data_IF_001484707712
#
_entry.id   IF_001484707712
#
_cell.length_a   1.000
_cell.length_b   1.000
_cell.length_c   1.000
_cell.angle_alpha   90.00
_cell.angle_beta   90.00
_cell.angle_gamma   90.00
#
_symmetry.space_group_name_H-M   'P 1'
#
loop_
_entity.id
_entity.type
_entity.pdbx_description
1 polymer ?
#
# COMPACT_ATOMS: atom_id res chain seq x y z
N UNK A 1 3.16 -10.85 11.10
CA UNK A 1 3.99 -9.49 10.39
C UNK A 1 5.45 -9.34 9.96
N UNK A 2 5.62 -9.13 9.14
CA UNK A 2 7.48 -8.73 9.22
C UNK A 2 7.61 -7.37 7.74
N UNK A 3 8.37 -6.57 8.59
CA UNK A 3 8.89 -5.34 7.92
C UNK A 3 10.16 -5.56 7.95
N UNK A 4 10.98 -4.95 6.18
CA UNK A 4 12.03 -5.12 6.15
C UNK A 4 12.49 -3.90 5.58
N UNK A 5 13.40 -2.83 5.95
CA UNK A 5 13.76 -1.73 5.48
C UNK A 5 15.12 -2.28 4.91
N UNK A 6 15.30 -1.30 3.70
CA UNK A 6 16.41 -1.37 2.62
C UNK A 6 16.68 -0.04 2.18
N UNK A 7 17.56 0.28 2.33
CA UNK A 7 18.15 1.44 1.15
C UNK A 7 18.15 1.45 0.22
N UNK A 8 17.37 2.36 -0.61
CA UNK A 8 16.98 2.42 -1.70
C UNK A 8 17.11 3.63 -2.86
N UNK A 9 18.67 3.75 -4.14
CA UNK A 9 18.13 4.94 -5.07
C UNK A 9 17.44 5.28 -5.09
N UNK A 10 16.82 6.89 -5.24
CA UNK A 10 15.71 7.39 -5.76
C UNK A 10 15.35 7.06 -7.97
N UNK A 11 16.69 6.37 -8.38
CA UNK A 11 16.35 6.43 -9.30
C UNK A 11 16.23 4.50 -9.51
N UNK A 12 16.04 3.74 -8.97
CA UNK A 12 15.71 2.48 -8.62
C UNK A 12 14.71 1.92 -9.76
N UNK A 13 14.77 1.17 -10.03
CA UNK A 13 13.87 0.05 -11.60
C UNK A 13 13.53 -0.68 -10.22
N UNK A 14 12.25 -1.11 -9.76
CA UNK A 14 11.13 -1.71 -8.90
C UNK A 14 10.56 -2.76 -9.81
N UNK A 15 10.58 -4.10 -9.92
CA UNK A 15 9.72 -5.15 -10.47
C UNK A 15 8.63 -5.65 -9.05
N UNK A 16 7.22 -5.90 -9.42
CA UNK A 16 6.62 -6.68 -8.23
C UNK A 16 5.93 -7.13 -8.73
N UNK A 17 5.54 -8.00 -8.23
CA UNK A 17 4.89 -9.33 -8.20
C UNK A 17 4.01 -9.85 -7.44
N UNK A 18 2.89 -9.40 -7.43
CA UNK A 18 1.87 -9.76 -5.84
C UNK A 18 0.82 -11.34 -6.41
N UNK A 19 0.63 -12.25 -5.28
CA UNK A 19 -0.54 -12.97 -5.85
C UNK A 19 -1.56 -12.69 -5.07
N UNK A 20 -1.92 -11.77 -4.21
CA UNK A 20 -2.78 -11.28 -3.31
C UNK A 20 -2.65 -9.76 -3.79
N UNK A 21 -3.05 -8.94 -2.94
CA UNK A 21 -3.31 -7.20 -2.56
C UNK A 21 -1.96 -6.58 -2.52
N UNK A 22 -1.65 -5.37 -3.11
CA UNK A 22 -0.71 -4.71 -3.38
C UNK A 22 -0.87 -3.42 -3.23
N UNK A 23 -0.61 -2.73 -2.21
CA UNK A 23 -0.36 -1.31 -1.77
C UNK A 23 1.24 -0.70 -2.09
N UNK A 24 1.35 0.29 -3.40
CA UNK A 24 2.42 1.18 -3.11
C UNK A 24 2.05 2.51 -2.70
N UNK A 25 3.02 2.80 -2.25
CA UNK A 25 3.29 4.62 -1.63
C UNK A 25 4.70 5.12 -1.98
N UNK A 26 4.50 6.08 -2.52
CA UNK A 26 5.47 7.07 -2.84
C UNK A 26 6.06 7.53 -1.64
N UNK A 27 7.43 8.31 -1.34
CA UNK A 27 7.43 8.93 0.09
C UNK A 27 9.18 10.01 -0.68
N UNK A 28 9.40 11.15 0.03
CA UNK A 28 10.72 11.80 0.30
C UNK A 28 11.56 10.95 0.46
N UNK A 29 11.44 9.93 1.36
CA UNK A 29 12.31 9.00 2.12
C UNK A 29 13.46 8.15 0.93
N UNK A 30 14.32 8.36 1.11
CA UNK A 30 15.63 7.33 -0.05
C UNK A 30 15.33 5.74 0.72
N UNK A 31 14.07 5.18 1.15
CA UNK A 31 13.81 3.73 2.03
C UNK A 31 13.26 2.78 1.13
N UNK A 32 13.19 1.60 0.89
CA UNK A 32 12.23 0.83 0.57
C UNK A 32 11.87 0.15 1.69
N UNK A 33 10.57 0.42 2.12
CA UNK A 33 10.18 -0.16 3.10
C UNK A 33 8.76 -1.46 2.87
N UNK A 34 9.34 -2.65 2.91
CA UNK A 34 8.34 -4.03 2.63
C UNK A 34 7.26 -4.45 3.70
N UNK A 35 6.43 -4.19 3.86
CA UNK A 35 5.64 -4.72 4.72
C UNK A 35 4.62 -6.22 3.72
N UNK A 36 4.69 -7.20 4.84
CA UNK A 36 4.32 -8.42 4.43
C UNK A 36 3.61 -9.15 5.58
N UNK A 37 2.36 -10.21 5.54
CA UNK A 37 2.04 -10.44 7.19
C UNK A 37 2.98 -11.49 7.28
N UNK A 38 3.25 -12.54 6.43
CA UNK A 38 4.11 -13.51 6.45
C UNK A 38 5.54 -13.32 6.14
N UNK A 39 6.58 -13.50 6.88
CA UNK A 39 8.28 -13.53 6.53
C UNK A 39 8.29 -14.47 5.29
N UNK A 40 7.74 -15.63 5.45
CA UNK A 40 7.89 -16.62 4.53
C UNK A 40 7.66 -16.52 2.57
N UNK A 41 6.70 -15.75 2.85
CA UNK A 41 5.80 -15.63 1.43
C UNK A 41 6.69 -14.39 1.00
N UNK A 42 7.60 -14.00 0.82
CA UNK A 42 8.42 -12.61 0.71
C UNK A 42 9.49 -12.89 -0.01
N UNK A 43 10.03 -13.00 -1.19
CA UNK A 43 10.83 -13.11 -1.94
C UNK A 43 11.45 -11.90 -2.52
N UNK A 44 12.73 -11.51 -2.00
CA UNK A 44 13.65 -10.32 -2.74
C UNK A 44 15.16 -10.46 -3.06
N UNK A 45 15.58 -9.89 -4.38
CA UNK A 45 16.54 -9.80 -5.02
C UNK A 45 16.98 -8.27 -5.71
N UNK A 46 17.92 -8.54 -5.67
CA UNK A 46 18.14 -6.93 -5.72
C UNK A 46 20.13 -7.30 -6.68
N UNK A 47 19.56 -6.70 -7.56
CA UNK A 47 20.92 -6.99 -8.82
C UNK A 47 21.14 -5.30 -9.51
N UNK A 48 22.38 -4.71 -9.06
CA UNK A 48 22.50 -3.72 -10.19
C UNK A 48 21.69 -2.69 -10.09
N UNK A 49 20.79 -2.47 -8.84
CA UNK A 49 19.88 -1.41 -8.64
C UNK A 49 18.63 -1.45 -8.95
N UNK A 50 18.39 -3.07 -9.19
CA UNK A 50 17.06 -3.50 -9.91
C UNK A 50 16.70 -4.69 -8.89
N UNK A 51 15.47 -3.66 -8.37
CA UNK A 51 14.93 -4.77 -6.88
C UNK A 51 13.91 -5.45 -7.79
N UNK A 52 13.92 -6.66 -7.62
CA UNK A 52 12.66 -8.03 -7.65
C UNK A 52 11.85 -8.18 -6.19
N UNK A 53 10.83 -7.73 -6.50
CA UNK A 53 10.12 -7.75 -5.16
C UNK A 53 8.73 -9.45 -5.64
N UNK A 54 8.98 -10.50 -5.00
CA UNK A 54 7.97 -11.32 -5.61
C UNK A 54 7.10 -11.54 -3.56
N UNK A 55 5.81 -11.67 -3.93
CA UNK A 55 5.01 -11.73 -2.40
C UNK A 55 3.76 -12.38 -2.72
N UNK A 56 3.45 -13.62 -1.83
CA UNK A 56 2.58 -14.56 -2.47
C UNK A 56 1.29 -14.07 -1.52
N UNK A 57 1.50 -13.48 -0.66
CA UNK A 57 0.56 -12.41 -0.19
C UNK A 57 0.54 -10.93 -0.06
N UNK A 58 -0.38 -10.31 0.80
CA UNK A 58 -0.64 -8.91 0.76
C UNK A 58 0.22 -8.57 0.84
N UNK A 59 1.24 -6.93 0.07
CA UNK A 59 2.13 -6.61 0.21
C UNK A 59 2.27 -5.10 0.33
N UNK A 60 2.67 -4.40 1.44
CA UNK A 60 2.56 -2.82 1.05
C UNK A 60 4.24 -2.41 1.03
N UNK A 61 4.29 -1.33 -0.14
CA UNK A 61 5.54 -0.77 -0.58
C UNK A 61 5.40 0.41 0.09
N UNK A 62 6.61 0.97 0.55
CA UNK A 62 6.79 2.27 1.26
C UNK A 62 8.26 2.82 0.23
N UNK A 63 8.25 3.72 -0.59
CA UNK A 63 9.54 3.50 -1.72
C UNK A 63 9.47 4.88 -2.20
N UNK A 64 11.31 5.41 -2.53
CA UNK A 64 11.01 6.48 -2.83
C UNK A 64 9.82 7.00 -3.95
N UNK A 65 9.48 8.48 -4.28
CA UNK A 65 8.32 8.78 -4.83
C UNK A 65 8.90 8.66 -6.21
N UNK A 66 10.47 9.02 -6.61
CA UNK A 66 10.91 9.27 -7.89
C UNK A 66 11.14 7.62 -8.19
N UNK A 67 11.31 6.91 -7.40
CA UNK A 67 11.85 5.30 -8.54
C UNK A 67 10.39 4.97 -9.06
N UNK A 68 11.28 4.37 -10.21
CA UNK A 68 10.57 3.55 -11.46
C UNK A 68 9.57 2.09 -10.90
N UNK A 69 7.96 2.24 -10.82
CA UNK A 69 7.68 1.18 -10.24
C UNK A 69 6.88 0.35 -11.23
N UNK A 70 7.52 -0.98 -11.58
CA UNK A 70 7.02 -1.81 -12.16
C UNK A 70 6.23 -2.88 -11.86
N UNK A 71 4.72 -2.70 -12.12
CA UNK A 71 4.01 -4.19 -11.19
C UNK A 71 3.43 -5.16 -12.60
N UNK A 72 4.11 -6.44 -12.11
CA UNK A 72 3.92 -7.09 -13.59
C UNK A 72 2.87 -8.03 -13.30
N UNK A 73 2.39 -8.55 -12.28
CA UNK A 73 1.20 -9.29 -11.69
C UNK A 73 0.93 -9.06 -10.83
N UNK A 74 -0.78 -8.46 -10.48
CA UNK A 74 -1.31 -8.46 -9.14
C UNK A 74 -2.33 -9.79 -9.12
N UNK A 75 -2.81 -10.56 -8.12
CA UNK A 75 -3.85 -11.41 -8.24
C UNK A 75 -5.22 -10.78 -7.47
N UNK A 76 -4.91 -10.16 -7.11
CA UNK A 76 -6.21 -8.85 -5.94
C UNK A 76 -6.07 -8.02 -6.78
N UNK A 77 -6.35 -6.94 -6.01
CA UNK A 77 -6.52 -5.71 -5.71
C UNK A 77 -5.41 -4.81 -5.95
N UNK A 78 -4.85 -3.56 -6.57
CA UNK A 78 -3.70 -2.78 -6.63
C UNK A 78 -4.10 -1.22 -6.49
N UNK A 79 -3.53 -0.94 -5.51
CA UNK A 79 -3.03 0.60 -5.29
C UNK A 79 -1.99 1.52 -5.44
N UNK A 80 -1.40 2.23 -6.09
CA UNK A 80 -0.35 2.81 -6.07
C UNK A 80 -0.73 4.49 -5.79
N UNK A 81 -0.13 5.08 -5.03
CA UNK A 81 0.06 6.40 -4.71
C UNK A 81 1.42 7.29 -4.61
N UNK A 82 0.95 8.58 -4.68
CA UNK A 82 1.86 9.39 -4.77
C UNK A 82 4.00 8.80 -5.28
N UNK A 83 3.19 8.80 -6.41
CA UNK A 83 4.59 8.14 -7.57
C UNK A 83 4.94 9.70 -8.91
N UNK A 84 6.01 10.11 -8.83
CA UNK A 84 6.49 11.53 -9.44
C UNK A 84 6.51 10.40 -10.83
N UNK A 85 7.20 9.37 -10.85
CA UNK A 85 7.91 8.48 -11.98
C UNK A 85 6.36 7.58 -12.70
N UNK A 86 6.64 8.04 -13.94
CA UNK A 86 5.74 7.33 -14.68
C UNK A 86 5.36 5.87 -13.82
N UNK A 87 4.03 4.79 -14.13
CA UNK A 87 4.05 3.37 -13.36
C UNK A 87 3.82 2.69 -14.93
N UNK A 88 4.34 1.34 -14.82
CA UNK A 88 3.88 0.32 -15.74
C UNK A 88 3.33 -0.57 -15.16
N UNK A 89 2.25 -1.24 -15.73
CA UNK A 89 0.90 -2.21 -14.46
C UNK A 89 1.19 -3.03 -15.75
N UNK A 90 1.24 -4.44 -15.39
CA UNK A 90 0.96 -5.33 -16.39
C UNK A 90 -0.55 -5.93 -15.91
N UNK A 91 -0.83 -6.76 -15.42
CA UNK A 91 -2.29 -7.45 -15.13
C UNK A 91 -2.43 -7.35 -14.04
N UNK A 92 -3.98 -6.74 -13.30
CA UNK A 92 -4.29 -6.64 -11.81
C UNK A 92 -5.38 -7.66 -12.23
N UNK A 93 -5.61 -8.66 -11.27
CA UNK A 93 -6.60 -9.51 -11.35
C UNK A 93 -8.03 -9.31 -10.89
N UNK A 94 -8.16 -7.81 -9.90
CA UNK A 94 -9.24 -7.36 -9.51
C UNK A 94 -8.91 -5.66 -9.46
N UNK A 95 -9.21 -5.03 -8.63
CA UNK A 95 -9.28 -3.35 -9.25
C UNK A 95 -8.11 -3.07 -8.61
N UNK A 96 -7.42 -1.75 -9.46
CA UNK A 96 -6.87 -1.10 -9.77
C UNK A 96 -7.23 0.46 -9.37
N UNK A 97 -6.76 0.98 -8.13
CA UNK A 97 -6.63 2.42 -7.62
C UNK A 97 -5.61 2.68 -8.02
N UNK A 98 -5.47 4.33 -8.40
CA UNK A 98 -3.99 4.86 -8.80
C UNK A 98 -4.65 6.63 -8.41
N UNK A 99 -3.55 7.06 -7.95
CA UNK A 99 -4.19 8.25 -6.34
C UNK A 99 -2.52 9.07 -7.15
N UNK A 100 -2.58 10.31 -7.35
CA UNK A 100 -1.76 11.38 -7.49
C UNK A 100 -0.06 11.14 -7.86
N UNK A 101 -0.47 9.96 -9.37
CA UNK A 101 0.68 9.42 -10.21
C UNK A 101 0.76 10.42 -11.29
N UNK A 102 2.07 10.43 -12.17
CA UNK A 102 2.52 11.26 -12.65
C UNK A 102 2.07 10.81 -14.24
N UNK A 103 2.11 9.62 -14.56
CA UNK A 103 1.38 8.88 -15.56
C UNK A 103 1.33 7.01 -15.16
N UNK A 104 0.27 6.28 -16.12
CA UNK A 104 0.25 4.87 -15.99
C UNK A 104 0.12 4.68 -17.33
N UNK A 105 0.62 3.23 -17.90
CA UNK A 105 0.69 1.97 -18.76
C UNK A 105 -0.23 0.86 -18.27
N UNK A 106 -1.36 0.78 -18.52
CA UNK A 106 -1.54 -0.54 -17.68
C UNK A 106 -2.01 -1.43 -18.93
N UNK A 107 -1.70 -2.53 -18.90
CA UNK A 107 -2.08 -3.78 -20.06
C UNK A 107 -3.67 -4.23 -19.50
N UNK A 108 -3.67 -4.93 -18.09
CA UNK A 108 -5.43 -4.95 -17.95
C UNK A 108 -5.52 -4.91 -16.82
N UNK A 109 -7.02 -4.65 -16.26
CA UNK A 109 -7.32 -4.60 -14.65
C UNK A 109 -8.87 -5.10 -14.98
N UNK A 110 -8.82 -6.38 -13.97
CA UNK A 110 -10.07 -7.66 -14.10
C UNK A 110 -11.02 -6.95 -13.63
N UNK A 111 -11.09 -6.05 -12.65
CA UNK A 111 -12.26 -5.21 -12.32
C UNK A 111 -12.17 -3.73 -12.74
N UNK A 112 -12.55 -3.14 -11.79
CA UNK A 112 -12.97 -1.36 -11.91
C UNK A 112 -11.78 -0.91 -11.77
N UNK A 113 -11.64 0.53 -12.52
CA UNK A 113 -10.17 1.45 -12.54
C UNK A 113 -10.35 2.42 -12.18
N UNK A 114 -10.08 2.61 -10.95
CA UNK A 114 -9.89 4.29 -10.17
C UNK A 114 -9.02 5.10 -10.39
N UNK A 115 -8.77 6.42 -10.96
CA UNK A 115 -7.99 7.19 -11.48
C UNK A 115 -7.82 8.25 -10.81
N UNK A 116 -7.29 9.14 -9.63
CA UNK A 116 -7.33 10.43 -8.92
C UNK A 116 -6.28 11.29 -9.42
N UNK A 117 -6.09 12.37 -9.86
CA UNK A 117 -5.12 13.34 -10.10
C UNK A 117 -3.99 13.04 -10.84
N UNK A 118 -4.40 12.28 -11.92
CA UNK A 118 -2.87 11.78 -12.53
C UNK A 118 -2.26 13.30 -13.07
N UNK A 119 -0.78 12.99 -13.11
CA UNK A 119 -0.17 14.66 -14.03
C UNK A 119 -0.36 14.65 -15.51
N UNK A 120 0.29 13.19 -15.88
CA UNK A 120 0.42 13.31 -17.37
C UNK A 120 -0.38 12.19 -17.75
N UNK A 121 -0.22 11.70 -18.82
CA UNK A 121 -0.86 10.47 -20.25
C UNK A 121 -0.97 9.41 -19.24
N UNK A 122 -2.43 8.37 -18.90
CA UNK A 122 -2.58 7.19 -18.96
C UNK A 122 -3.26 6.69 -19.68
N UNK A 123 -2.91 5.38 -19.71
CA UNK A 123 -3.09 4.69 -20.99
C UNK A 123 -3.58 2.90 -20.68
N UNK A 124 -4.64 2.44 -20.69
CA UNK A 124 -5.73 1.47 -20.57
C UNK A 124 -5.60 0.81 -21.59
N UNK A 125 -5.41 -0.32 -21.74
CA UNK A 125 -5.60 -1.33 -22.71
C UNK A 125 -6.70 -2.24 -22.34
N UNK A 126 -7.01 -2.28 -21.42
CA UNK A 126 -8.20 -3.29 -20.57
C UNK A 126 -8.38 -2.80 -19.63
N UNK A 127 -9.95 -2.72 -19.10
CA UNK A 127 -10.75 -2.64 -17.85
C UNK A 127 -11.76 -3.46 -18.11
N UNK A 128 -11.68 -4.64 -17.12
CA UNK A 128 -13.22 -5.71 -16.92
C UNK A 128 -14.54 -4.78 -16.24
N UNK A 129 -14.22 -4.14 -15.50
CA UNK A 129 -15.21 -3.26 -15.05
C UNK A 129 -15.24 -2.25 -15.46
N UNK A 130 -15.95 -1.37 -14.82
CA UNK A 130 -16.47 0.51 -14.86
C UNK A 130 -14.89 1.22 -14.56
N UNK A 131 -14.72 2.39 -15.37
CA UNK A 131 -13.46 3.56 -15.33
C UNK A 131 -13.83 4.91 -14.96
N UNK A 132 -13.58 4.93 -13.72
CA UNK A 132 -13.73 6.11 -12.81
C UNK A 132 -12.37 6.79 -12.60
N UNK A 133 -12.13 8.19 -13.79
CA UNK A 133 -11.02 9.00 -13.80
C UNK A 133 -11.24 10.08 -13.64
N UNK A 134 -10.57 11.14 -12.92
CA UNK A 134 -10.38 13.08 -12.71
C UNK A 134 -9.41 13.11 -12.56
N UNK A 135 -9.18 14.22 -12.94
CA UNK A 135 -7.80 14.68 -13.59
C UNK A 135 -6.66 14.38 -14.73
N UNK A 136 -6.40 14.87 -15.59
CA UNK A 136 -5.37 14.41 -16.10
C UNK A 136 -4.48 15.03 -17.28
N UNK A 137 -3.35 14.67 -18.14
CA UNK A 137 -3.12 15.31 -19.26
C UNK A 137 -4.18 14.58 -20.24
N UNK A 138 -3.63 13.50 -20.40
CA UNK A 138 -4.39 12.66 -21.75
C UNK A 138 -4.72 10.99 -21.45
N UNK A 139 -6.00 10.80 -21.65
CA UNK A 139 -6.30 9.28 -21.35
C UNK A 139 -6.68 8.50 -22.26
N UNK A 140 -5.97 7.42 -22.82
CA UNK A 140 -6.51 6.71 -23.57
C UNK A 140 -6.68 5.05 -23.04
N UNK A 141 -8.13 4.98 -22.64
CA UNK A 141 -8.92 3.59 -23.13
C UNK A 141 -9.53 3.18 -23.87
N UNK A 142 -8.61 1.95 -24.74
CA UNK A 142 -9.06 1.20 -25.76
C UNK A 142 -10.67 0.48 -25.19
N UNK A 143 -10.56 -0.13 -24.23
CA UNK A 143 -11.70 -0.76 -24.05
C UNK A 143 -11.99 -1.15 -22.22
N UNK A 144 -13.03 -0.81 -21.99
CA UNK A 144 -13.80 -0.49 -20.82
C UNK A 144 -14.78 -1.14 -20.81
N UNK A 145 -15.32 -2.11 -19.99
CA UNK A 145 -16.32 -3.19 -19.89
C UNK A 145 -17.57 -3.04 -19.70
N UNK A 146 -17.74 -1.99 -18.21
CA UNK A 146 -18.99 -1.16 -17.74
C UNK A 146 -18.68 0.41 -18.66
N UNK A 147 -18.97 0.91 -17.45
CA UNK A 147 -19.18 1.98 -17.65
C UNK A 147 -18.03 3.31 -17.53
N UNK A 148 -17.86 4.62 -18.20
CA UNK A 148 -16.90 5.21 -18.27
C UNK A 148 -17.18 6.37 -17.62
N UNK A 149 -16.89 6.81 -16.54
CA UNK A 149 -17.07 8.45 -16.05
C UNK A 149 -15.21 9.34 -16.05
N UNK A 150 -15.29 10.19 -16.84
CA UNK A 150 -14.12 10.96 -17.09
C UNK A 150 -14.24 12.70 -16.63
N UNK A 151 -13.49 13.01 -15.87
CA UNK A 151 -13.66 14.40 -15.40
C UNK A 151 -11.99 14.77 -15.69
N UNK A 152 -12.16 16.27 -15.83
CA UNK A 152 -11.43 17.31 -15.89
C UNK A 152 -9.58 17.03 -16.53
N UNK A 153 -10.36 16.19 -17.62
CA UNK A 153 -8.50 16.25 -18.70
C UNK A 153 -8.40 17.58 -19.43
N UNK A 154 -7.67 17.74 -19.29
CA UNK A 154 -6.91 18.94 -20.52
C UNK A 154 -5.99 18.57 -21.44
N UNK A 155 -6.27 17.20 -22.28
CA UNK A 155 -5.19 17.23 -23.21
C UNK A 155 -6.65 15.94 -23.90
N UNK A 156 -5.69 15.03 -25.16
CA UNK A 156 -6.67 14.17 -25.49
C UNK A 156 -7.57 12.94 -25.16
N UNK A 157 -8.50 12.76 -25.24
CA UNK A 157 -9.50 11.62 -24.76
C UNK A 157 -9.88 10.83 -25.46
N UNK A 158 -9.43 9.40 -25.79
CA UNK A 158 -10.30 8.24 -25.87
C UNK A 158 -10.23 7.17 -25.16
N UNK A 159 -11.74 7.69 -25.48
CA UNK A 159 -12.14 5.89 -24.54
C UNK A 159 -13.30 5.22 -25.59
N UNK A 160 -13.05 3.76 -24.62
CA UNK A 160 -14.23 2.85 -25.77
C UNK A 160 -14.80 1.99 -24.68
N UNK A 161 -15.93 2.29 -24.75
CA UNK A 161 -16.62 1.57 -23.09
C UNK A 161 -18.04 0.65 -23.65
N UNK A 162 -18.21 -0.43 -23.19
CA UNK A 162 -19.44 -1.27 -23.33
C UNK A 162 -20.72 -0.98 -23.26
N UNK A 163 -20.27 -0.04 -22.00
CA UNK A 163 -21.91 1.12 -21.63
C UNK A 163 -21.94 1.91 -21.57
N UNK A 164 -22.10 2.79 -20.82
CA UNK A 164 -22.11 4.67 -21.04
C UNK A 164 -21.06 5.01 -20.31
N UNK A 165 -21.04 6.47 -21.34
CA UNK A 165 -19.48 7.35 -21.31
C UNK A 165 -20.25 8.39 -20.83
N UNK A 166 -19.85 8.84 -19.64
CA UNK A 166 -19.79 10.32 -19.52
C UNK A 166 -18.85 11.18 -19.24
N UNK A 167 -18.49 12.42 -19.91
CA UNK A 167 -17.46 13.29 -19.87
C UNK A 167 -17.88 14.55 -19.24
N UNK A 168 -16.96 14.94 -18.71
CA UNK A 168 -16.92 15.98 -18.29
C UNK A 168 -15.39 17.24 -18.21
N UNK A 169 -16.09 18.39 -19.21
CA UNK A 169 -14.98 19.33 -19.29
C UNK A 169 -14.95 20.72 -18.97
N UNK A 170 -13.66 20.70 -17.85
CA UNK A 170 -14.40 22.55 -17.68
C UNK A 170 -13.40 23.73 -18.05
N UNK A 171 -12.62 23.04 -19.42
CA UNK A 171 -11.95 23.66 -20.47
C UNK A 171 -12.53 24.35 -21.14
N UNK A 172 -12.52 26.20 -21.47
CA UNK A 172 -13.65 26.40 -22.73
C UNK A 172 -12.95 26.09 -24.01
N UNK A 173 -11.36 26.23 -24.30
CA UNK A 173 -10.68 25.49 -25.25
C UNK A 173 -10.78 23.77 -25.11
N UNK A 174 -12.13 22.99 -25.78
CA UNK A 174 -12.04 21.93 -25.48
C UNK A 174 -11.27 20.85 -26.20
N UNK A 175 -10.44 19.82 -25.45
CA UNK A 175 -9.16 19.09 -25.98
C UNK A 175 -10.23 18.31 -27.30
N UNK A 176 -9.25 17.36 -28.04
CA UNK A 176 -9.75 16.19 -29.21
C UNK A 176 -10.23 15.25 -28.41
N UNK A 177 -11.57 14.56 -28.63
CA UNK A 177 -11.76 14.12 -27.87
C UNK A 177 -12.57 12.59 -29.01
N UNK A 178 -12.04 11.73 -28.58
CA UNK A 178 -12.65 10.18 -29.34
C UNK A 178 -13.45 9.58 -28.35
N UNK A 179 -14.35 9.34 -28.48
CA UNK A 179 -15.71 8.38 -27.29
C UNK A 179 -16.28 7.47 -27.61
N UNK A 180 -16.49 6.27 -27.58
CA UNK A 180 -17.30 5.52 -28.54
C UNK A 180 -18.10 4.71 -26.84
N UNK A 181 -19.44 4.60 -26.73
CA UNK A 181 -20.25 3.86 -26.41
C UNK A 181 -20.82 2.61 -26.97
N UNK A 182 -21.19 1.40 -26.27
CA UNK A 182 -22.40 0.89 -26.58
C UNK A 182 -23.60 1.19 -26.16
N UNK A 183 -23.90 2.15 -25.51
CA UNK A 183 -24.80 2.53 -24.62
C UNK A 183 -25.15 4.38 -25.10
N UNK A 184 -25.77 5.22 -24.15
CA UNK A 184 -25.25 6.61 -24.22
C UNK A 184 -24.33 7.60 -24.31
N UNK A 185 -24.06 8.19 -24.49
CA UNK A 185 -22.76 9.31 -24.10
C UNK A 185 -23.33 10.50 -23.72
N UNK A 186 -22.75 11.23 -22.54
CA UNK A 186 -23.13 12.01 -22.12
C UNK A 186 -22.05 13.35 -21.91
N UNK A 187 -22.02 14.55 -23.01
CA UNK A 187 -20.86 15.58 -22.60
C UNK A 187 -20.94 16.69 -21.84
N UNK A 188 -20.53 16.97 -20.87
CA UNK A 188 -20.65 18.08 -20.42
C UNK A 188 -19.44 19.18 -20.49
N UNK A 189 -19.60 20.60 -21.19
CA UNK A 189 -18.88 21.17 -21.29
C UNK A 189 -18.70 23.12 -20.94
N UNK A 190 -18.24 24.16 -20.43
CA UNK A 190 -18.61 24.88 -20.02
C UNK A 190 -19.25 25.84 -20.94
N UNK A 191 -19.84 26.66 -20.47
CA UNK A 191 -20.91 27.66 -21.58
C UNK A 191 -20.22 28.33 -22.28
N UNK A 192 -18.94 28.83 -21.89
CA UNK A 192 -17.73 28.95 -22.93
C UNK A 192 -16.92 28.28 -23.83
N UNK A 193 -17.76 26.67 -24.25
CA UNK A 193 -16.94 26.21 -24.81
C UNK A 193 -16.19 26.10 -26.40
N UNK A 194 -15.26 26.05 -26.73
CA UNK A 194 -15.52 26.19 -28.12
C UNK A 194 -14.64 24.63 -28.64
N UNK A 195 -15.41 23.85 -29.39
CA UNK A 195 -14.97 22.31 -30.28
C UNK A 195 -15.77 22.62 -31.45
N UNK A 196 -15.28 21.62 -32.16
CA UNK A 196 -16.31 21.22 -33.37
C UNK A 196 -17.00 19.73 -33.01
N UNK A 197 -18.57 19.61 -33.17
CA UNK A 197 -18.82 18.34 -32.63
C UNK A 197 -19.47 17.62 -34.00
N UNK A 198 -18.94 15.85 -33.74
CA UNK A 198 -19.35 15.19 -34.48
C UNK A 198 -19.81 13.65 -33.95
N UNK A 199 -21.07 14.17 -34.19
CA UNK A 199 -22.23 13.22 -33.52
C UNK A 199 -22.37 11.87 -34.09
N UNK A 200 -22.20 10.84 -33.45
CA UNK A 200 -23.08 9.44 -34.14
C UNK A 200 -23.82 8.39 -32.94
N UNK A 201 -25.38 8.48 -33.53
CA UNK A 201 -26.11 7.91 -32.63
C UNK A 201 -26.68 6.78 -33.01
N UNK A 202 -26.70 5.71 -32.72
CA UNK A 202 -26.80 4.40 -33.35
C UNK A 202 -28.75 4.40 -32.99
N UNK A 203 -29.16 5.21 -32.29
CA UNK A 203 -30.07 4.74 -31.74
C UNK A 203 -30.87 6.30 -32.36
N UNK A 204 -30.47 6.76 -33.12
CA UNK A 204 -31.26 8.15 -33.87
C UNK A 204 -31.38 9.29 -32.86
N UNK A 205 -31.08 9.51 -31.44
CA UNK A 205 -31.70 10.38 -30.96
C UNK A 205 -30.07 11.18 -30.78
N UNK A 206 -29.80 12.59 -30.96
CA UNK A 206 -29.19 13.72 -30.48
C UNK A 206 -29.81 14.62 -30.12
N UNK A 207 -29.32 15.59 -28.96
CA UNK A 207 -29.53 16.40 -27.73
C UNK A 207 -28.23 17.17 -27.47
N UNK A 208 -28.61 18.41 -28.12
CA UNK A 208 -27.34 19.41 -27.77
C UNK A 208 -27.96 20.61 -27.20
N UNK A 209 -27.53 20.64 -26.39
CA UNK A 209 -27.96 22.20 -25.09
C UNK A 209 -26.78 23.11 -24.63
N UNK A 210 -25.88 23.07 -25.40
CA UNK A 210 -24.51 23.79 -25.42
C UNK A 210 -24.18 24.91 -26.34
N UNK A 211 -23.29 26.02 -25.53
CA UNK A 211 -22.95 26.85 -26.03
C UNK A 211 -23.40 28.06 -26.67
N UNK A 212 -25.15 28.28 -26.03
CA UNK A 212 -26.43 28.64 -26.45
C UNK A 212 -27.68 27.89 -27.69
N UNK A 213 -26.75 26.84 -27.96
CA UNK A 213 -27.70 26.08 -28.68
C UNK A 213 -28.52 25.15 -28.10
N UNK A 214 -29.58 24.85 -28.42
CA UNK A 214 -30.61 24.64 -27.95
C UNK A 214 -31.29 23.67 -29.38
N UNK A 215 -30.93 22.05 -29.11
CA UNK A 215 -31.04 21.35 -30.47
C UNK A 215 -31.57 20.05 -29.87
N UNK A 216 -32.57 19.53 -30.16
CA UNK A 216 -33.34 17.88 -30.72
C UNK A 216 -33.73 17.45 -31.66
N UNK A 217 -32.99 16.40 -31.59
CA UNK A 217 -33.00 15.92 -33.38
C UNK A 217 -32.96 14.34 -33.25
N UNK A 218 -33.85 13.61 -34.11
CA UNK A 218 -34.06 12.73 -34.53
C UNK A 218 -33.43 12.50 -35.98
N UNK A 219 -31.98 12.18 -35.75
CA UNK A 219 -30.63 11.65 -36.44
C UNK A 219 -29.49 10.94 -35.76
N UNK A 220 -29.49 10.23 -37.36
CA UNK A 220 -28.09 9.19 -36.92
C UNK A 220 -26.76 9.96 -36.57
N UNK A 221 -26.60 11.05 -37.91
CA UNK A 221 -25.00 11.73 -37.95
C UNK A 221 -25.45 13.31 -38.26
N UNK A 222 -24.75 13.74 -36.85
CA UNK A 222 -25.05 15.29 -36.76
C UNK A 222 -23.60 15.61 -36.65
N UNK A 223 -23.35 17.03 -37.19
CA UNK A 223 -22.11 17.72 -37.23
C UNK A 223 -22.59 19.04 -36.64
N UNK A 224 -21.67 19.86 -35.75
CA UNK A 224 -21.50 21.55 -35.27
C UNK A 224 -20.23 22.11 -34.80
N UNK A 225 -20.39 23.21 -35.37
CA UNK A 225 -19.46 24.33 -34.05
C UNK A 225 -19.87 24.66 -33.11
N UNK A 226 -19.50 24.54 -32.23
CA UNK A 226 -20.08 25.15 -30.35
C UNK A 226 -18.92 26.45 -30.60
N UNK A 227 -19.78 27.53 -29.99
CA UNK A 227 -18.45 28.60 -30.01
C UNK A 227 -18.08 28.94 -31.21
N UNK A 228 -16.57 29.32 -30.95
CA UNK A 228 -15.94 29.73 -32.18
C UNK A 228 -14.84 28.35 -33.30
N UNK A 229 -15.50 27.00 -32.41
CA UNK A 229 -15.04 25.84 -33.26
C UNK A 229 -13.46 25.32 -32.60
N UNK A 230 -13.10 24.21 -33.18
CA UNK A 230 -11.86 24.12 -32.22
C UNK A 230 -11.65 22.78 -32.56
N UNK A 231 -10.96 22.22 -31.50
CA UNK A 231 -10.85 20.47 -31.90
C UNK A 231 -11.86 19.96 -32.06
N UNK A 232 -11.67 18.95 -32.57
CA UNK A 232 -13.17 17.86 -32.76
C UNK A 232 -13.02 17.14 -31.58
N UNK A 233 -14.47 16.84 -31.47
CA UNK A 233 -14.90 16.23 -30.54
C UNK A 233 -15.78 15.01 -31.15
N UNK A 234 -15.46 14.02 -31.49
CA UNK A 234 -16.63 12.68 -32.26
C UNK A 234 -16.92 12.17 -31.04
N UNK A 235 -17.91 11.47 -31.01
CA UNK A 235 -19.05 11.10 -30.26
C UNK A 235 -19.62 9.91 -31.09
N UNK A 236 -19.45 8.89 -30.62
CA UNK A 236 -20.50 7.72 -31.23
C UNK A 236 -20.71 6.75 -30.35
N UNK A 237 -22.13 6.66 -29.75
CA UNK A 237 -23.40 5.76 -29.07
C UNK A 237 -24.55 4.91 -30.11
N UNK A 238 -24.04 4.01 -28.99
CA UNK A 238 -25.45 3.18 -29.41
C UNK A 238 -26.57 3.41 -29.43
N UNK A 239 -26.80 4.47 -28.60
CA UNK A 239 -28.28 4.83 -28.16
C UNK A 239 -28.33 5.95 -28.16
N UNK A 240 -28.13 6.69 -27.65
CA UNK A 240 -28.41 8.38 -27.75
C UNK A 240 -27.25 9.18 -27.19
N UNK A 241 -27.28 10.37 -27.70
CA UNK A 241 -26.19 11.30 -27.34
C UNK A 241 -26.72 12.80 -26.86
N UNK A 242 -26.12 13.28 -25.68
CA UNK A 242 -26.77 14.12 -25.03
C UNK A 242 -25.43 15.49 -24.59
N UNK A 243 -25.01 16.25 -24.92
CA UNK A 243 -24.27 17.78 -25.13
C UNK A 243 -25.38 18.43 -24.16
N UNK A 244 -24.65 18.94 -23.67
CA UNK A 244 -24.68 20.23 -22.45
C UNK A 244 -24.02 21.27 -21.89
N UNK A 245 -24.33 22.18 -21.62
CA UNK A 245 -24.16 23.66 -20.64
C UNK A 245 -24.13 23.85 -19.87
N UNK A 246 -25.42 22.99 -19.15
CA UNK A 246 -26.51 23.01 -18.01
C UNK A 246 -25.26 22.25 -17.15
N UNK A 247 -24.79 23.16 -16.03
CA UNK A 247 -23.81 22.76 -14.72
C UNK A 247 -25.11 21.46 -14.07
N UNK A 248 -24.39 19.92 -13.85
CA UNK A 248 -25.19 18.94 -13.62
C UNK A 248 -26.21 19.74 -12.07
N UNK A 249 -27.57 19.08 -12.56
CA UNK A 249 -28.33 19.79 -11.46
C UNK A 249 -28.38 19.28 -10.72
N UNK A 250 -27.74 19.49 -9.37
CA UNK A 250 -27.04 18.84 -8.42
C UNK A 250 -25.72 19.07 -7.80
N UNK A 251 -25.69 20.32 -7.53
CA UNK A 251 -24.72 20.86 -6.52
C UNK A 251 -24.52 20.42 -4.99
N UNK A 252 -25.20 18.85 -5.08
CA UNK A 252 -25.25 18.23 -3.73
C UNK A 252 -23.98 17.19 -3.89
N UNK A 253 -23.94 16.45 -4.94
CA UNK A 253 -23.39 15.03 -5.00
C UNK A 253 -21.08 15.13 -5.59
N UNK A 254 -20.91 16.17 -5.86
CA UNK A 254 -19.84 16.62 -5.82
C UNK A 254 -18.87 16.90 -4.10
N UNK A 255 -20.18 16.68 -3.14
CA UNK A 255 -19.47 16.38 -2.08
C UNK A 255 -19.66 15.44 -1.34
N UNK A 256 -20.29 14.36 -1.94
CA UNK A 256 -20.96 12.93 -1.74
C UNK A 256 -19.97 11.92 -2.72
N UNK A 257 -19.59 11.93 -3.56
CA UNK A 257 -18.95 11.24 -4.53
C UNK A 257 -17.44 10.38 -4.36
N UNK A 258 -17.08 11.59 -3.35
CA UNK A 258 -15.79 10.77 -2.80
C UNK A 258 -16.12 10.55 -1.19
N UNK A 259 -16.41 9.16 -0.81
CA UNK A 259 -16.94 8.93 0.46
C UNK A 259 -15.59 8.26 0.48
N UNK A 260 -14.46 9.03 1.08
CA UNK A 260 -13.32 8.53 1.93
C UNK A 260 -13.48 7.52 2.68
N UNK A 261 -14.56 7.31 3.17
CA UNK A 261 -15.14 6.16 3.92
C UNK A 261 -14.78 4.53 3.21
N UNK A 262 -15.15 4.84 2.13
CA UNK A 262 -15.19 3.39 0.82
C UNK A 262 -13.53 2.66 0.70
N UNK A 263 -12.86 3.39 0.82
CA UNK A 263 -11.21 2.62 0.50
C UNK A 263 -10.42 3.25 1.47
N UNK A 264 -11.10 4.10 2.32
CA UNK A 264 -10.51 3.44 4.04
C UNK A 264 -10.67 2.54 4.41
N UNK A 265 -11.73 1.58 4.33
CA UNK A 265 -11.48 0.24 4.81
C UNK A 265 -10.63 -0.75 3.63
N UNK A 266 -10.13 0.17 2.56
CA UNK A 266 -9.20 -0.89 2.22
C UNK A 266 -7.77 -0.65 2.14
N UNK A 267 -7.16 0.53 2.36
CA UNK A 267 -5.69 1.48 2.87
C UNK A 267 -5.99 1.34 4.91
N UNK A 268 -6.93 1.44 5.44
CA UNK A 268 -6.83 2.03 6.78
C UNK A 268 -6.80 0.51 7.95
N UNK A 269 -7.26 -0.19 7.06
CA UNK A 269 -7.44 -1.71 8.20
C UNK A 269 -5.75 -2.07 8.26
N UNK A 270 -4.58 -2.09 7.63
CA UNK A 270 -3.65 -1.94 7.53
C UNK A 270 -3.04 -0.79 8.08
N UNK A 271 -2.97 0.32 8.14
CA UNK A 271 -2.73 2.02 8.36
C UNK A 271 -3.42 1.47 10.50
N UNK A 272 -4.45 1.28 10.87
CA UNK A 272 -4.92 1.28 12.11
C UNK A 272 -4.22 0.11 12.56
N UNK A 273 -3.75 -0.92 12.03
CA UNK A 273 -2.94 -2.04 12.54
C UNK A 273 -1.61 -1.86 12.42
N UNK A 274 -1.49 -0.56 12.41
CA UNK A 274 0.14 -0.09 12.03
C UNK A 274 0.41 1.01 13.17
N UNK A 275 -0.69 1.49 13.36
CA UNK A 275 -0.43 2.75 14.22
C UNK A 275 -1.51 2.01 15.65
N UNK A 276 -2.21 0.85 15.74
CA UNK A 276 -2.21 0.24 16.82
C UNK A 276 -1.34 -0.37 17.20
N UNK A 277 -0.85 -1.10 16.58
CA UNK A 277 0.72 -1.56 16.65
C UNK A 277 1.67 -0.69 17.37
N UNK A 278 1.97 0.24 16.75
CA UNK A 278 2.82 1.46 17.65
C UNK A 278 2.22 1.73 18.75
N UNK A 279 0.90 1.92 19.15
CA UNK A 279 0.16 1.97 20.26
C UNK A 279 0.52 1.16 21.29
N UNK A 280 0.04 -0.32 20.98
CA UNK A 280 0.44 -1.30 21.77
C UNK A 280 1.95 -1.52 22.34
N UNK A 281 3.04 -1.25 21.17
CA UNK A 281 4.15 -1.42 21.74
C UNK A 281 4.67 -0.45 22.40
N UNK A 282 4.02 0.86 22.09
CA UNK A 282 4.52 1.88 23.14
C UNK A 282 3.87 2.19 24.15
N UNK A 283 2.66 1.76 24.54
CA UNK A 283 1.67 1.02 25.99
C UNK A 283 2.44 -0.03 26.84
N UNK A 284 3.04 -0.98 25.83
CA UNK A 284 3.70 -1.91 26.61
C UNK A 284 5.01 -1.75 27.51
N UNK A 285 5.67 -0.58 26.41
CA UNK A 285 6.95 -0.42 26.91
C UNK A 285 6.53 0.65 27.83
N UNK A 286 5.66 1.50 28.04
CA UNK A 286 4.96 2.65 29.10
C UNK A 286 4.61 2.01 29.93
N UNK A 287 4.12 0.80 29.93
CA UNK A 287 3.81 -0.28 31.64
C UNK A 287 4.84 -1.00 31.59
N UNK A 288 5.74 -1.86 31.03
CA UNK A 288 7.00 -2.03 31.63
C UNK A 288 8.26 -1.28 32.15
N UNK A 289 7.99 0.26 31.58
CA UNK A 289 9.10 0.91 32.29
C UNK A 289 8.19 1.34 33.79
N UNK A 290 6.76 1.35 33.86
CA UNK A 290 5.85 1.89 35.44
C UNK A 290 6.36 0.64 36.22
N UNK A 291 6.39 -0.42 35.57
CA UNK A 291 6.60 -1.68 36.71
C UNK A 291 8.03 -1.97 36.69
N UNK A 292 8.66 -1.68 36.28
CA UNK A 292 10.24 -1.66 36.59
C UNK A 292 10.85 -0.51 37.80
N UNK A 293 10.08 0.98 37.24
CA UNK A 293 9.80 2.11 38.48
C UNK A 293 9.24 1.69 39.63
N UNK A 294 8.13 0.90 39.70
CA UNK A 294 7.66 0.47 40.63
C UNK A 294 9.04 -0.32 41.42
N UNK A 295 9.10 -1.55 40.84
CA UNK A 295 10.11 -2.56 41.10
C UNK A 295 11.47 -2.00 42.21
N UNK A 296 11.60 -0.79 41.46
CA UNK A 296 13.24 -0.29 41.77
C UNK A 296 12.93 0.47 42.68
N UNK A 297 11.75 1.03 42.96
CA UNK A 297 11.13 1.94 44.33
C UNK A 297 10.72 1.27 45.28
N UNK A 298 10.43 -0.27 45.42
CA UNK A 298 10.38 -1.40 46.74
C UNK A 298 11.57 -1.51 46.69
N UNK A 299 12.81 -1.82 45.99
CA UNK A 299 13.48 -2.39 46.29
C UNK A 299 14.35 -1.07 47.09
N UNK A 300 14.53 0.10 46.36
CA UNK A 300 15.41 1.15 47.08
C UNK A 300 14.55 1.32 48.35
N UNK A 301 13.51 0.91 48.81
CA UNK A 301 12.98 1.10 50.31
C UNK A 301 13.34 0.15 50.89
N UNK A 302 14.02 -1.08 50.33
CA UNK A 302 14.41 -2.48 51.30
C UNK A 302 16.06 -2.76 51.06
N UNK A 303 16.34 -1.85 50.70
CA UNK A 303 17.70 -1.11 50.49
C UNK A 303 18.48 -0.18 51.46
N UNK A 304 17.22 1.11 51.71
CA UNK A 304 17.44 1.88 53.22
C UNK A 304 16.94 1.14 53.90
N UNK A 305 16.16 0.31 54.19
CA UNK A 305 15.57 -0.68 55.45
C UNK A 305 16.92 -1.60 56.07
N UNK A 306 17.14 -2.18 55.19
CA UNK A 306 18.66 -2.88 55.31
C UNK A 306 20.15 -1.84 56.01
N UNK A 307 20.21 -0.66 54.85
CA UNK A 307 21.03 -0.11 55.19
C UNK A 307 20.98 0.92 56.77
N UNK A 308 19.97 1.19 57.01
CA UNK A 308 19.34 1.57 58.54
C UNK A 308 19.28 1.13 59.53
N UNK A 309 18.91 -0.41 59.43
CA UNK A 309 19.16 -1.54 60.24
C UNK A 309 20.53 -1.78 60.46
N UNK A 310 21.80 -1.97 59.33
CA UNK A 310 23.33 -1.99 59.32
C UNK A 310 23.61 -0.50 60.32
N UNK A 311 22.80 0.86 60.28
CA UNK A 311 23.63 2.01 60.67
C UNK A 311 23.19 1.91 62.18
N UNK A 312 22.13 0.88 62.64
CA UNK A 312 21.22 0.79 63.94
C UNK A 312 22.16 -0.06 64.83
N UNK A 313 22.79 -1.39 63.75
CA UNK A 313 24.31 -2.42 64.45
C UNK A 313 25.24 -1.60 64.57
N UNK A 314 26.05 -0.38 63.92
CA UNK A 314 27.18 -0.27 64.06
C UNK A 314 27.48 0.10 65.84
N UNK A 315 26.99 -0.03 67.16
CA UNK A 315 27.64 0.20 67.69
C UNK A 315 26.98 -1.39 68.59
N UNK A 316 28.09 -2.51 68.65
CA UNK A 316 28.51 -3.64 69.67
C UNK A 316 29.41 -4.36 68.65
N UNK A 317 30.45 -4.59 69.85
CA UNK A 317 32.44 -5.59 68.81
C UNK A 317 31.64 -6.71 68.63
N UNK A 318 33.12 -7.54 67.70
CA UNK A 318 33.64 -8.65 68.20
C UNK A 318 33.07 -9.45 67.55
N UNK A 319 34.28 -10.51 67.11
CA UNK A 319 34.23 -11.29 65.77
C UNK A 319 33.74 -12.78 66.21
N UNK A 320 32.73 -14.05 65.60
CA UNK A 320 33.05 -14.86 65.41
C UNK A 320 32.46 -15.79 64.70
N UNK A 321 32.98 -16.79 63.81
CA UNK A 321 32.31 -18.04 62.94
C UNK A 321 31.40 -18.60 63.64
N UNK A 322 30.53 -18.99 62.46
CA UNK A 322 29.70 -20.62 62.18
C UNK A 322 28.65 -21.17 61.36
N UNK A 323 29.01 -21.90 60.35
CA UNK A 323 27.99 -22.59 59.56
C UNK A 323 27.01 -23.24 60.42
N UNK A 324 25.49 -23.35 59.72
CA UNK A 324 24.92 -24.62 59.69
C UNK A 324 24.09 -24.55 58.40
N UNK A 325 23.83 -25.95 57.90
CA UNK A 325 22.83 -26.66 56.72
C UNK A 325 21.84 -27.55 57.59
N UNK A 326 21.49 -28.55 56.77
CA UNK A 326 20.67 -29.40 56.82
C UNK A 326 18.99 -29.44 57.15
N UNK A 327 18.65 -30.40 56.32
CA UNK A 327 18.58 -31.70 55.56
C UNK A 327 16.99 -31.82 55.30
N UNK A 328 16.78 -32.56 54.01
CA UNK A 328 15.62 -32.89 53.24
C UNK A 328 15.46 -34.63 53.41
N UNK A 329 14.49 -35.39 53.99
CA UNK A 329 14.26 -36.55 53.29
C UNK A 329 13.03 -37.10 53.02
N UNK A 330 12.92 -37.92 52.03
CA UNK A 330 12.26 -38.37 50.77
C UNK A 330 10.77 -38.80 51.19
N UNK A 331 9.79 -38.51 50.52
CA UNK A 331 8.98 -40.14 49.57
C UNK A 331 7.62 -39.93 49.23
N UNK A 332 8.01 -40.53 47.50
CA UNK A 332 7.81 -41.03 46.77
C UNK A 332 7.44 -41.16 45.39
N UNK A 333 7.64 -41.61 43.90
CA UNK A 333 6.82 -42.18 43.37
C UNK A 333 6.47 -40.76 41.80
N UNK A 334 6.76 -41.53 40.24
CA UNK A 334 7.08 -42.42 40.12
C UNK A 334 7.48 -42.35 38.74
N UNK A 335 8.70 -43.51 37.51
CA UNK A 335 9.07 -43.30 36.90
C UNK A 335 8.43 -43.55 35.28
N UNK A 336 8.96 -42.26 34.00
CA UNK A 336 9.59 -43.27 33.05
C UNK A 336 11.07 -43.29 32.39
N UNK A 337 11.40 -43.64 31.71
CA UNK A 337 13.37 -43.88 31.76
C UNK A 337 13.18 -43.08 30.34
N UNK A 338 14.52 -42.52 30.37
CA UNK A 338 15.28 -41.87 29.01
C UNK A 338 16.60 -42.46 29.59
N UNK A 339 17.31 -43.06 28.79
CA UNK A 339 19.33 -43.36 29.08
C UNK A 339 20.38 -42.40 29.32
N UNK A 340 21.15 -42.62 29.96
CA UNK A 340 22.48 -42.04 30.60
C UNK A 340 23.32 -41.61 28.74
N UNK A 341 23.38 -40.22 28.95
CA UNK A 341 24.72 -39.91 28.30
C UNK A 341 25.06 -38.76 29.12
N UNK A 342 26.52 -38.04 28.61
CA UNK A 342 27.19 -36.85 29.33
C UNK A 342 26.68 -35.94 29.85
N UNK A 343 26.92 -35.68 31.06
CA UNK A 343 25.57 -34.31 31.91
C UNK A 343 26.57 -32.78 31.34
N UNK A 344 25.49 -32.57 31.05
CA UNK A 344 25.73 -30.78 30.62
C UNK A 344 26.57 -29.79 31.38
N UNK A 345 26.55 -30.32 32.79
CA UNK A 345 27.23 -29.78 33.61
C UNK A 345 28.82 -29.80 33.53
N UNK A 346 29.22 -31.01 33.04
CA UNK A 346 31.02 -31.18 33.04
C UNK A 346 31.41 -30.67 31.86
N UNK A 347 30.52 -30.07 30.28
CA UNK A 347 30.51 -29.39 29.58
C UNK A 347 30.73 -28.01 29.78
N UNK A 348 30.05 -27.55 30.60
CA UNK A 348 29.60 -26.33 31.39
C UNK A 348 31.04 -25.36 32.36
N UNK A 349 31.32 -26.44 32.39
CA UNK A 349 32.78 -26.31 33.42
C UNK A 349 34.44 -26.07 32.58
N UNK A 350 33.93 -27.35 31.60
CA UNK A 350 35.23 -27.23 30.55
C UNK A 350 35.31 -25.58 29.40
N UNK A 351 34.10 -25.37 29.18
CA UNK A 351 33.86 -23.71 28.86
C UNK A 351 33.67 -22.74 29.70
N UNK A 352 33.64 -22.98 31.15
CA UNK A 352 33.93 -21.68 32.32
C UNK A 352 35.84 -22.06 32.47
N UNK A 353 36.25 -22.89 32.27
CA UNK A 353 37.89 -22.62 32.27
C UNK A 353 38.74 -22.22 31.31
N UNK A 354 38.20 -22.58 30.14
CA UNK A 354 38.15 -21.74 28.53
C UNK A 354 38.07 -19.99 28.76
N UNK A 355 36.81 -19.90 29.39
CA UNK A 355 36.76 -18.40 29.47
C UNK A 355 38.01 -17.71 30.47
N UNK A 356 37.91 -18.58 31.87
CA UNK A 356 38.97 -17.85 32.72
C UNK A 356 40.80 -18.11 32.37
N UNK A 357 41.05 -18.88 30.82
CA UNK A 357 42.05 -19.10 30.48
C UNK A 357 43.12 -19.77 31.28
N UNK A 358 42.04 -20.35 31.84
CA UNK A 358 42.81 -21.62 32.81
C UNK A 358 43.56 -22.76 31.43
N UNK A 359 42.85 -23.13 30.58
CA UNK A 359 43.06 -23.88 29.53
C UNK A 359 43.72 -23.21 28.11
N UNK A 360 44.02 -24.11 27.43
CA UNK A 360 44.16 -23.67 26.00
C UNK A 360 43.02 -24.36 25.25
N UNK A 361 42.46 -23.44 23.91
CA UNK A 361 41.69 -23.72 22.41
C UNK A 361 41.56 -25.11 22.82
N UNK A 362 43.08 -25.80 22.58
CA UNK A 362 42.82 -27.27 21.63
C UNK A 362 42.90 -28.25 22.94
N UNK A 363 43.36 -27.76 24.21
CA UNK A 363 42.85 -28.64 25.00
C UNK A 363 41.75 -28.85 25.92
N UNK A 364 40.65 -27.85 25.23
CA UNK A 364 39.38 -27.62 25.89
C UNK A 364 38.63 -28.67 24.78
N UNK A 365 38.78 -28.55 23.58
CA UNK A 365 38.45 -29.61 22.13
C UNK A 365 39.00 -31.28 22.54
N UNK A 366 39.95 -31.06 22.98
CA UNK A 366 40.24 -32.60 23.03
C UNK A 366 39.32 -33.12 24.62
N UNK A 367 39.17 -32.10 25.27
CA UNK A 367 38.68 -32.78 27.26
C UNK A 367 36.78 -32.81 26.21
N UNK A 368 36.16 -32.23 25.35
CA UNK A 368 34.87 -31.90 24.79
C UNK A 368 34.69 -33.30 23.88
N UNK A 369 35.71 -34.00 22.99
CA UNK A 369 35.38 -34.70 22.28
C UNK A 369 35.78 -36.61 23.36
N UNK A 370 36.59 -35.60 24.38
CA UNK A 370 36.37 -37.35 25.67
C UNK A 370 34.90 -37.38 26.28
N UNK A 371 34.34 -36.39 26.69
CA UNK A 371 33.13 -36.41 27.08
C UNK A 371 32.27 -37.18 26.17
N UNK A 372 32.04 -36.54 25.07
CA UNK A 372 30.68 -37.30 23.40
C UNK A 372 30.96 -38.64 23.55
N UNK A 373 31.89 -39.60 23.87
CA UNK A 373 31.92 -40.86 23.66
C UNK A 373 31.48 -42.25 24.45
#
# INVERSE_FOLDING_TARGET
MKQTVIPMKSDARLFIKCSADLSVEGSEESTLVVIVDHGDSLRMREENGVYRIQSDTDCRLILPDTAMVTVEKVGGDCQLKNLKSRVIIGKIGGDLKLDSICGASVESTGGDCHIYAAVGAVELARVGGSLKADGGESILASGVGGEALLYNFSGTIEVNSGDEVLLQISQSNVPEIRAKSGSDITLYLPENAHCQLDLKSGGEEISVYAGGQEVDLEVRDFSMPIGNGGAMVSLSAGDSIKVTDREKAGNDDHESFWDEDHWKNFGFDIGRKVREGLKIAGDSMEMALKEAEKAGKLAGREVERVFRDLDETRFRHGPHNNVVGFSMAENQASSSAVKTGPSEEERMLVLKMLQEKKISVEEAEKLLNALDR
#
